data_IF_286436621499
#
_entry.id   IF_286436621499
#
_cell.length_a   1.000
_cell.length_b   1.000
_cell.length_c   1.000
_cell.angle_alpha   90.00
_cell.angle_beta   90.00
_cell.angle_gamma   90.00
#
_symmetry.space_group_name_H-M   'P 1'
#
loop_
_entity.id
_entity.type
_entity.pdbx_description
1 polymer ?
#
# COMPACT_ATOMS: atom_id res chain seq x y z
N UNK A 1 4.29 -13.43 -5.57
CA UNK A 1 3.33 -12.83 -4.94
C UNK A 1 3.67 -11.74 -3.81
N UNK A 2 3.96 -10.40 -4.15
CA UNK A 2 3.95 -9.52 -2.98
C UNK A 2 3.42 -8.38 -2.84
N UNK A 3 3.36 -7.49 -1.54
CA UNK A 3 2.38 -6.43 -0.87
C UNK A 3 3.12 -5.29 -1.10
N UNK A 4 2.18 -3.93 -1.63
CA UNK A 4 3.34 -3.27 -1.60
C UNK A 4 2.45 -1.73 -1.13
N UNK A 5 2.83 -1.21 -0.12
CA UNK A 5 2.38 0.14 0.45
C UNK A 5 2.52 1.44 -0.61
N UNK A 6 1.57 2.18 -0.71
CA UNK A 6 1.69 3.39 -1.77
C UNK A 6 0.38 4.46 -1.12
N UNK A 7 0.57 5.42 -1.36
CA UNK A 7 0.26 6.73 -1.64
C UNK A 7 -1.15 7.07 -2.18
N UNK A 8 -1.81 7.23 -1.98
CA UNK A 8 -2.90 7.65 -2.99
C UNK A 8 -3.84 9.27 -2.40
N UNK A 9 -4.55 10.16 -2.74
CA UNK A 9 -4.70 11.13 -2.32
C UNK A 9 -6.11 10.80 -1.64
N UNK A 10 -7.01 11.54 -0.59
CA UNK A 10 -8.24 11.25 -0.21
C UNK A 10 -9.22 10.63 -1.38
N UNK A 11 -9.50 11.91 -1.99
CA UNK A 11 -10.55 12.05 -3.04
C UNK A 11 -10.99 10.65 -3.93
N UNK A 12 -9.08 9.92 -4.19
CA UNK A 12 -9.26 8.73 -4.45
C UNK A 12 -9.33 7.53 -4.07
N UNK A 13 -8.54 7.74 -2.93
CA UNK A 13 -9.45 6.62 -1.83
C UNK A 13 -10.59 6.31 -1.85
N UNK A 14 -11.33 7.70 -1.03
CA UNK A 14 -12.52 7.54 -0.88
C UNK A 14 -13.18 6.69 -1.93
N UNK A 15 -13.61 6.54 -3.79
CA UNK A 15 -13.42 6.30 -4.98
C UNK A 15 -13.45 4.85 -4.81
N UNK A 16 -11.78 4.30 -4.67
CA UNK A 16 -11.79 2.92 -4.47
C UNK A 16 -12.33 1.90 -3.46
N UNK A 17 -12.74 2.63 -2.47
CA UNK A 17 -13.60 2.18 -1.46
C UNK A 17 -14.47 2.42 -1.35
N UNK A 18 -15.68 2.67 -2.26
CA UNK A 18 -16.76 3.27 -2.65
C UNK A 18 -17.25 2.22 -3.62
N UNK A 19 -16.16 1.16 -4.59
CA UNK A 19 -16.06 0.84 -5.41
C UNK A 19 -16.09 1.32 -6.88
N UNK A 20 -15.92 2.91 -6.78
CA UNK A 20 -16.95 3.21 -7.80
C UNK A 20 -15.52 3.89 -9.09
N UNK A 21 -14.20 3.18 -8.28
CA UNK A 21 -12.63 3.57 -9.32
C UNK A 21 -12.01 1.90 -9.22
N UNK A 22 -11.48 1.12 -10.45
CA UNK A 22 -10.76 -0.10 -9.97
C UNK A 22 -9.64 -0.07 -10.87
N UNK A 23 -8.91 1.23 -10.98
CA UNK A 23 -7.50 1.18 -11.39
C UNK A 23 -6.83 2.11 -11.19
N UNK A 24 -5.21 2.16 -11.28
CA UNK A 24 -4.41 2.94 -10.38
C UNK A 24 -3.49 3.24 -11.75
N UNK A 25 -2.79 4.59 -11.52
CA UNK A 25 -1.45 4.52 -12.55
C UNK A 25 -0.67 5.14 -11.92
N UNK A 26 0.70 4.13 -12.07
CA UNK A 26 1.91 4.27 -11.38
C UNK A 26 3.16 4.17 -12.39
N UNK A 27 4.32 4.87 -11.71
CA UNK A 27 5.36 4.74 -12.48
C UNK A 27 5.76 3.43 -12.31
N UNK A 28 6.68 3.03 -13.14
CA UNK A 28 6.93 1.78 -13.39
C UNK A 28 8.99 1.34 -12.57
N UNK A 29 9.35 2.81 -12.86
CA UNK A 29 10.84 2.79 -12.24
C UNK A 29 10.84 2.49 -10.95
N UNK A 30 10.03 2.69 -9.86
CA UNK A 30 10.15 2.26 -8.38
C UNK A 30 9.59 0.75 -8.49
N UNK A 31 8.87 0.03 -9.56
CA UNK A 31 8.65 -1.32 -9.33
C UNK A 31 8.07 -2.00 -10.33
N UNK A 32 8.61 -3.48 -11.03
CA UNK A 32 7.72 -4.13 -11.84
C UNK A 32 6.43 -4.45 -11.35
N UNK A 33 5.04 -3.79 -11.63
CA UNK A 33 3.79 -4.66 -11.04
C UNK A 33 3.69 -5.67 -11.23
N UNK A 34 3.26 -6.83 -10.83
CA UNK A 34 2.67 -8.51 -11.89
C UNK A 34 1.19 -8.17 -11.57
N UNK A 35 0.48 -8.93 -12.52
CA UNK A 35 -0.68 -9.51 -11.39
C UNK A 35 -0.32 -10.61 -10.74
N UNK A 36 -1.75 -10.41 -9.42
CA UNK A 36 -1.82 -11.18 -8.18
C UNK A 36 -0.54 -10.37 -7.19
N UNK A 37 0.39 -9.05 -7.74
CA UNK A 37 0.69 -8.08 -6.18
C UNK A 37 -0.64 -7.82 -5.39
N UNK A 38 -0.62 -7.25 -4.35
CA UNK A 38 -1.04 -6.50 -3.39
C UNK A 38 -1.23 -4.99 -3.32
N UNK A 39 -1.68 -4.79 -3.22
CA UNK A 39 -1.65 -2.96 -3.03
C UNK A 39 -2.02 -2.39 -1.74
N UNK A 40 -1.57 -2.03 -0.84
CA UNK A 40 -2.44 -0.92 0.14
C UNK A 40 -1.98 0.53 -0.17
N UNK A 41 -3.19 1.28 -0.54
CA UNK A 41 -3.77 2.10 -1.26
C UNK A 41 -4.03 3.20 0.58
N UNK A 42 -2.68 3.29 0.68
CA UNK A 42 -3.16 4.37 1.94
C UNK A 42 -3.79 5.75 1.92
N UNK A 43 -4.27 6.92 2.20
CA UNK A 43 -4.29 7.99 2.08
C UNK A 43 -3.67 9.15 2.88
N UNK A 44 -3.10 10.03 2.19
CA UNK A 44 -2.19 10.63 2.66
C UNK A 44 -2.94 12.24 1.72
N UNK A 45 -2.62 13.27 3.05
CA UNK A 45 -3.13 14.49 2.98
C UNK A 45 -2.37 15.45 4.49
N UNK A 46 -0.91 15.79 3.90
CA UNK A 46 0.28 16.30 4.13
C UNK A 46 0.73 15.44 5.60
N UNK A 47 -0.49 14.31 6.51
CA UNK A 47 0.18 13.49 7.03
C UNK A 47 -0.72 12.23 6.21
N UNK A 48 -0.42 10.55 6.84
CA UNK A 48 -0.91 9.35 6.64
C UNK A 48 -2.28 9.73 7.12
N UNK A 49 -3.10 9.35 6.25
CA UNK A 49 -4.87 8.96 6.92
C UNK A 49 -4.87 7.91 7.66
N UNK A 50 -5.42 7.55 8.31
CA UNK A 50 -6.04 6.19 9.40
C UNK A 50 -6.83 5.67 8.71
N UNK A 51 -6.97 5.40 7.29
CA UNK A 51 -7.56 4.62 6.64
C UNK A 51 -7.12 4.37 4.94
N UNK A 52 -6.95 2.99 4.74
CA UNK A 52 -6.35 2.08 3.54
C UNK A 52 -7.66 1.64 3.11
N UNK A 53 -7.00 1.06 1.58
CA UNK A 53 -7.85 -0.22 0.66
C UNK A 53 -6.73 -1.23 0.35
N UNK A 54 -7.24 -2.48 0.69
CA UNK A 54 -6.15 -3.73 0.70
C UNK A 54 -7.13 -4.08 -0.89
N UNK A 55 -6.29 -3.87 -2.00
CA UNK A 55 -6.59 -4.36 -2.86
C UNK A 55 -5.45 -5.32 -3.92
N UNK A 56 -6.02 -6.23 -5.13
CA UNK A 56 -5.26 -6.94 -5.62
C UNK A 56 -5.30 -6.08 -6.92
N UNK A 57 -3.57 -6.57 -7.92
CA UNK A 57 -3.64 -6.42 -9.05
C UNK A 57 -4.06 -7.41 -9.89
N UNK A 58 -5.01 -6.82 -10.73
CA UNK A 58 -5.96 -7.61 -11.88
C UNK A 58 -4.60 -8.15 -12.63
N UNK A 59 -4.58 -6.49 -13.31
CA UNK A 59 -3.70 -6.53 -14.52
C UNK A 59 -2.51 -5.31 -14.43
N UNK A 60 -1.31 -5.28 -14.76
CA UNK A 60 -0.61 -4.34 -15.13
C UNK A 60 -0.36 -4.14 -16.61
N UNK A 61 -0.59 -3.16 -17.28
CA UNK A 61 -0.79 -2.25 -18.65
C UNK A 61 0.44 -1.48 -18.87
N UNK A 62 1.46 -1.23 -20.01
CA UNK A 62 2.30 -0.77 -20.38
C UNK A 62 1.54 -0.18 -22.02
N UNK A 63 2.83 0.86 -21.71
CA UNK A 63 2.53 1.24 -23.89
C UNK A 63 0.71 1.85 -23.79
N UNK A 64 -0.26 1.88 -22.68
CA UNK A 64 -1.47 2.15 -23.14
C UNK A 64 -1.16 3.67 -23.60
N UNK A 65 -2.00 4.11 -24.31
CA UNK A 65 -2.23 5.57 -25.23
C UNK A 65 -2.41 6.47 -24.28
N UNK A 66 -1.58 7.71 -24.64
CA UNK A 66 -1.94 8.73 -23.43
C UNK A 66 -1.35 8.57 -22.24
N UNK A 67 -1.13 7.64 -22.13
CA UNK A 67 -0.06 7.15 -21.22
C UNK A 67 1.42 7.37 -20.73
N UNK A 68 2.14 8.74 -20.29
CA UNK A 68 3.40 8.80 -20.00
C UNK A 68 4.27 7.36 -20.16
N UNK A 69 5.62 7.76 -20.73
CA UNK A 69 6.60 6.46 -20.92
C UNK A 69 6.95 6.65 -19.50
N UNK A 70 7.22 4.94 -19.04
CA UNK A 70 7.25 4.90 -17.87
C UNK A 70 6.28 4.47 -16.87
N UNK A 71 5.03 5.00 -17.05
CA UNK A 71 3.86 4.62 -16.39
C UNK A 71 3.14 3.48 -16.95
N UNK A 72 2.40 2.46 -15.53
CA UNK A 72 1.71 1.91 -15.74
C UNK A 72 0.44 2.16 -15.62
N UNK A 73 -0.86 1.38 -15.94
CA UNK A 73 -2.35 1.31 -15.64
C UNK A 73 -2.35 -0.29 -15.08
N UNK A 74 -2.41 -0.04 -13.85
CA UNK A 74 -3.30 -0.93 -12.83
C UNK A 74 -4.17 -1.17 -12.85
N UNK A 75 -5.05 -2.84 -13.28
CA UNK A 75 -6.20 -2.82 -13.25
C UNK A 75 -6.25 -3.32 -11.94
N UNK A 76 -7.16 -2.58 -10.43
CA UNK A 76 -7.28 -3.60 -9.21
C UNK A 76 -8.54 -4.10 -8.95
N UNK A 77 -8.46 -4.68 -7.86
CA UNK A 77 -9.67 -5.19 -7.61
C UNK A 77 -10.71 -4.72 -7.21
N UNK A 78 -11.83 -5.05 -6.77
CA UNK A 78 -12.61 -4.22 -5.10
C UNK A 78 -12.04 -4.55 -3.73
N UNK A 79 -11.56 -3.77 -3.49
CA UNK A 79 -11.24 -3.96 -1.75
C UNK A 79 -11.78 -5.42 -1.53
N UNK A 80 -10.32 -5.85 -0.96
CA UNK A 80 -10.43 -7.22 0.17
C UNK A 80 -10.45 -6.71 1.45
N UNK A 81 -9.76 -5.56 1.68
CA UNK A 81 -10.27 -5.06 3.01
C UNK A 81 -10.47 -3.76 2.80
N UNK A 82 -11.07 -2.70 3.91
CA UNK A 82 -11.17 -1.60 4.83
C UNK A 82 -9.91 -1.71 5.75
N UNK A 83 -8.67 -0.98 6.11
CA UNK A 83 -7.67 -1.20 6.71
C UNK A 83 -7.77 0.23 7.47
N UNK A 84 -7.58 0.13 8.68
CA UNK A 84 -7.72 1.27 9.81
C UNK A 84 -6.32 1.31 10.74
N UNK A 85 -5.49 2.16 10.91
CA UNK A 85 -4.16 2.11 11.84
C UNK A 85 -5.03 3.07 13.04
N UNK A 86 -4.50 2.75 14.08
CA UNK A 86 -5.27 3.50 15.11
C UNK A 86 -4.20 4.70 15.27
N UNK A 87 -4.50 5.81 15.49
CA UNK A 87 -4.38 7.26 15.42
C UNK A 87 -2.36 7.65 15.95
N UNK A 88 -1.86 6.61 16.64
CA UNK A 88 -0.74 6.41 17.28
C UNK A 88 0.26 5.93 16.47
N UNK A 89 -0.16 5.49 15.43
CA UNK A 89 0.58 4.73 14.38
C UNK A 89 0.51 5.44 13.21
N UNK A 90 0.39 6.48 12.94
CA UNK A 90 0.21 7.22 11.67
C UNK A 90 1.41 8.29 12.41
N UNK A 91 1.47 8.29 13.03
CA UNK A 91 2.34 10.02 14.14
C UNK A 91 4.06 9.79 13.77
N UNK A 92 3.77 9.09 12.72
CA UNK A 92 5.46 8.36 12.80
C UNK A 92 6.27 8.44 11.11
N UNK A 93 7.37 8.86 10.55
CA UNK A 93 7.37 8.86 9.82
C UNK A 93 7.09 8.12 8.73
N UNK A 94 7.03 8.31 7.08
CA UNK A 94 6.93 7.49 5.94
C UNK A 94 7.50 6.07 6.02
N UNK A 95 8.37 6.26 6.32
CA UNK A 95 8.78 4.20 6.70
C UNK A 95 8.02 3.63 7.62
N UNK A 96 7.94 4.41 9.02
CA UNK A 96 7.11 3.75 10.03
C UNK A 96 5.82 3.18 9.59
N UNK A 97 4.79 4.79 8.98
CA UNK A 97 3.66 4.47 8.93
C UNK A 97 3.36 3.23 7.54
N UNK A 98 4.41 3.50 7.07
CA UNK A 98 4.50 2.02 5.88
C UNK A 98 4.22 1.08 6.42
N UNK A 99 5.52 0.78 7.09
CA UNK A 99 5.43 -0.54 7.92
C UNK A 99 4.14 -0.94 8.66
N UNK A 100 3.20 -0.05 9.34
CA UNK A 100 2.28 -0.44 9.74
C UNK A 100 1.64 -0.81 8.81
N UNK A 101 0.92 -0.36 7.78
CA UNK A 101 0.12 -0.37 7.18
C UNK A 101 0.40 -1.83 6.56
N UNK A 102 1.55 -2.11 6.23
CA UNK A 102 1.85 -3.47 6.11
C UNK A 102 1.66 -4.75 6.51
N UNK A 103 1.74 -4.99 8.20
CA UNK A 103 1.36 -5.39 9.20
C UNK A 103 -0.31 -5.45 8.55
N UNK A 104 -0.85 -4.09 9.04
CA UNK A 104 -2.48 -4.37 8.79
C UNK A 104 -2.89 -4.91 7.56
N UNK A 105 -2.44 -4.90 6.69
CA UNK A 105 -2.53 -6.05 5.58
C UNK A 105 -2.26 -7.41 5.39
N UNK A 106 -1.37 -7.22 5.90
CA UNK A 106 -0.97 -8.79 6.33
C UNK A 106 -1.48 -9.68 7.00
N UNK A 107 -1.98 -8.99 8.21
CA UNK A 107 -3.63 -9.52 9.36
C UNK A 107 -4.24 -9.64 8.57
N UNK A 108 -5.19 -8.86 7.41
CA UNK A 108 -6.23 -9.04 6.71
C UNK A 108 -6.60 -10.06 5.76
N UNK A 109 -4.51 -10.12 4.91
CA UNK A 109 -5.09 -11.52 4.42
C UNK A 109 -4.93 -12.94 5.06
N UNK A 110 -4.91 -13.13 6.26
CA UNK A 110 -4.53 -14.12 7.06
C UNK A 110 -3.01 -14.46 7.06
N UNK A 111 -2.37 -13.67 6.70
CA UNK A 111 -0.22 -14.49 6.61
C UNK A 111 0.57 -14.33 7.94
N UNK A 112 -0.46 -13.76 8.75
CA UNK A 112 -0.10 -13.80 10.30
C UNK A 112 -0.10 -15.50 11.01
N UNK A 113 1.52 -15.44 10.47
CA UNK A 113 1.44 -16.69 11.58
C UNK A 113 3.27 -17.58 11.15
N UNK A 114 3.60 -16.97 10.73
CA UNK A 114 5.13 -17.51 10.64
C UNK A 114 5.50 -16.03 10.15
N UNK A 115 6.08 -14.96 10.97
CA UNK A 115 7.35 -13.83 11.23
C UNK A 115 8.11 -14.57 11.99
N UNK A 116 8.95 -14.99 11.12
CA UNK A 116 10.79 -14.99 11.68
C UNK A 116 11.16 -13.54 11.89
N UNK A 117 11.99 -14.03 13.01
CA UNK A 117 12.29 -12.68 13.49
C UNK A 117 13.48 -12.11 13.03
N UNK A 118 13.70 -12.97 12.15
CA UNK A 118 15.09 -12.93 11.29
C UNK A 118 15.23 -11.28 10.62
N UNK A 119 14.09 -11.17 10.48
CA UNK A 119 14.34 -9.62 9.42
C UNK A 119 13.21 -7.94 10.00
N UNK A 120 13.07 -8.14 11.20
CA UNK A 120 12.75 -6.96 11.58
C UNK A 120 14.36 -6.05 11.87
N UNK A 121 14.18 -4.95 11.53
CA UNK A 121 15.56 -3.90 11.78
C UNK A 121 15.69 -3.57 13.50
N UNK A 122 16.67 -4.13 13.86
CA UNK A 122 16.99 -4.12 15.19
C UNK A 122 16.73 -2.49 15.53
N UNK A 123 15.64 -2.46 16.92
CA UNK A 123 16.19 -0.94 17.25
C UNK A 123 17.42 -0.62 17.58
N UNK A 124 18.13 0.67 16.71
CA UNK A 124 19.36 0.61 17.34
C UNK A 124 19.32 1.06 18.77
N UNK A 125 20.07 0.68 19.57
CA UNK A 125 20.65 0.65 20.61
C UNK A 125 20.66 1.97 21.24
N UNK A 126 19.43 2.37 22.14
CA UNK A 126 19.44 3.67 22.67
C UNK A 126 21.04 3.78 23.47
N UNK A 127 21.43 5.07 22.86
CA UNK A 127 22.98 5.52 23.78
C UNK A 127 22.02 5.57 24.86
N UNK A 128 22.22 5.13 25.92
CA UNK A 128 22.61 5.49 27.29
C UNK A 128 22.99 6.42 27.69
N UNK A 129 23.40 7.24 28.57
CA UNK A 129 23.57 8.48 28.60
C UNK A 129 25.23 8.47 28.74
#
# INVERSE_FOLDING_TARGET
MRLVVKKIAPVWLDRVLAEAKHWEIRRADDWTWRPGDWLVLAGWDDAWLPHAALVRVQEALSGVPGLRIGYRLLVISPPVARLALPPGALRHDDASARYHWRLAAEAAMGWGGRWDQTNAPRPEPEARP
#
